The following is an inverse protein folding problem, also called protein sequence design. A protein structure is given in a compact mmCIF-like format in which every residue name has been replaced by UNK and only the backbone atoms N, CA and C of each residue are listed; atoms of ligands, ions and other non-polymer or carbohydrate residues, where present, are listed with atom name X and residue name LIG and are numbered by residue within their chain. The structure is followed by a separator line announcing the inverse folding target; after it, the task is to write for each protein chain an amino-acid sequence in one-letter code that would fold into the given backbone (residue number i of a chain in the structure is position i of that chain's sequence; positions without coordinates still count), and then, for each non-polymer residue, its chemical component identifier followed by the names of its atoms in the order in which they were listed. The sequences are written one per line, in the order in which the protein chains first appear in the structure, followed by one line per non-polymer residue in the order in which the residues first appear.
data_IF_500152723352
#
_entry.id   IF_500152723352
#
_cell.length_a   1.000
_cell.length_b   1.000
_cell.length_c   1.000
_cell.angle_alpha   90.00
_cell.angle_beta   90.00
_cell.angle_gamma   90.00
#
_symmetry.space_group_name_H-M   'P 1'
#
loop_
_entity.id
_entity.type
_entity.pdbx_description
1 polymer ?
#
# COMPACT_ATOMS: atom_id res chain seq x y z
N UNK A 1 18.58 13.02 -22.67
CA UNK A 1 17.75 13.27 -21.53
C UNK A 1 18.67 11.80 -20.68
N UNK A 2 19.08 10.92 -21.69
CA UNK A 2 19.29 9.69 -21.92
C UNK A 2 20.24 9.15 -20.77
N UNK A 3 21.63 9.93 -20.50
CA UNK A 3 22.75 9.95 -19.61
C UNK A 3 22.20 10.67 -17.74
N UNK A 4 21.01 11.01 -17.48
CA UNK A 4 20.51 11.07 -16.29
C UNK A 4 19.92 10.13 -16.03
N UNK A 5 19.26 9.11 -16.69
CA UNK A 5 18.19 8.12 -16.43
C UNK A 5 19.07 7.00 -16.09
N UNK A 6 20.22 6.72 -16.67
CA UNK A 6 21.55 5.96 -16.58
C UNK A 6 22.16 6.09 -15.14
N UNK A 7 22.21 7.37 -14.52
CA UNK A 7 23.06 7.48 -13.28
C UNK A 7 21.49 7.29 -12.04
N UNK A 8 20.66 7.56 -12.30
CA UNK A 8 19.59 6.75 -11.11
C UNK A 8 18.98 5.97 -11.06
N UNK A 9 19.20 5.15 -12.53
CA UNK A 9 19.60 3.39 -12.30
C UNK A 9 20.57 2.65 -11.84
N UNK A 10 21.68 3.46 -11.76
CA UNK A 10 22.85 2.80 -11.22
C UNK A 10 23.18 3.33 -9.84
N UNK A 11 22.44 4.24 -9.10
CA UNK A 11 21.84 4.94 -8.11
C UNK A 11 21.08 3.95 -7.42
N UNK A 12 19.91 3.79 -7.89
CA UNK A 12 18.98 3.07 -7.58
C UNK A 12 19.71 1.41 -7.16
N UNK A 13 21.06 0.97 -8.07
CA UNK A 13 21.37 -0.45 -8.20
C UNK A 13 22.51 -0.76 -7.39
N UNK A 14 22.76 0.27 -6.39
CA UNK A 14 24.14 0.67 -5.97
C UNK A 14 23.22 0.84 -4.27
N UNK A 15 21.99 1.03 -4.39
CA UNK A 15 21.02 1.37 -2.93
C UNK A 15 21.68 -0.32 -2.72
N UNK A 16 20.94 -1.43 -3.35
CA UNK A 16 20.51 -2.72 -3.30
C UNK A 16 21.67 -3.31 -2.87
N UNK A 17 22.70 -2.67 -2.66
CA UNK A 17 24.29 -3.30 -2.56
C UNK A 17 24.17 -2.92 -0.69
N UNK A 18 23.68 -1.93 -0.19
CA UNK A 18 24.33 -1.57 1.05
C UNK A 18 24.01 -1.81 2.41
N UNK A 19 22.63 -2.99 1.82
CA UNK A 19 21.94 -3.60 2.89
C UNK A 19 22.45 -4.87 3.16
N UNK A 20 23.39 -5.39 3.92
CA UNK A 20 23.78 -6.06 4.78
C UNK A 20 23.42 -7.05 5.88
N UNK A 21 21.75 -7.30 5.37
CA UNK A 21 20.79 -8.17 6.34
C UNK A 21 22.54 -9.37 6.88
N UNK A 22 22.25 -9.58 7.98
CA UNK A 22 23.41 -10.86 8.39
C UNK A 22 21.91 -11.63 7.98
N UNK A 23 22.54 -12.17 7.28
CA UNK A 23 21.67 -13.33 6.81
C UNK A 23 22.59 -14.95 7.09
N UNK A 24 21.27 -15.87 8.17
CA UNK A 24 22.53 -16.94 8.99
C UNK A 24 22.67 -18.12 7.80
N UNK A 25 23.78 -18.92 8.50
CA UNK A 25 24.18 -20.10 7.98
C UNK A 25 22.52 -20.41 7.25
N UNK A 26 22.74 -21.56 6.25
CA UNK A 26 21.60 -22.45 6.32
C UNK A 26 19.91 -21.53 5.70
N UNK A 27 20.08 -20.38 5.50
CA UNK A 27 19.06 -19.08 5.12
C UNK A 27 18.79 -19.55 3.56
N UNK A 28 17.37 -20.21 3.61
CA UNK A 28 16.95 -20.70 2.11
C UNK A 28 17.09 -22.31 2.03
N UNK A 29 17.33 -22.79 3.76
CA UNK A 29 17.05 -24.34 3.04
C UNK A 29 15.86 -24.75 3.36
N UNK A 30 14.72 -23.88 4.43
CA UNK A 30 13.48 -23.77 4.76
C UNK A 30 12.85 -24.41 3.45
N UNK A 31 12.15 -24.95 3.26
CA UNK A 31 11.16 -25.40 2.02
C UNK A 31 9.99 -24.37 2.37
N UNK A 32 9.45 -23.75 3.58
CA UNK A 32 8.46 -22.91 3.79
C UNK A 32 9.04 -21.46 3.39
N UNK A 33 10.12 -21.08 3.49
CA UNK A 33 10.82 -20.01 3.16
C UNK A 33 11.98 -20.24 2.22
N UNK A 34 12.10 -20.40 0.39
CA UNK A 34 12.82 -20.92 -0.44
C UNK A 34 13.75 -19.13 -0.84
N UNK A 35 13.46 -18.65 -0.65
CA UNK A 35 13.53 -16.75 -0.79
C UNK A 35 14.28 -16.26 0.53
N UNK A 36 14.62 -16.77 1.18
CA UNK A 36 15.17 -16.17 2.81
C UNK A 36 16.01 -14.97 2.83
N UNK A 37 16.68 -15.45 1.91
CA UNK A 37 18.16 -14.84 1.88
C UNK A 37 17.57 -13.52 0.44
N UNK A 38 16.55 -13.35 -0.18
CA UNK A 38 16.11 -12.45 -0.90
C UNK A 38 15.01 -11.67 -0.06
N UNK A 39 14.07 -12.48 1.00
CA UNK A 39 13.42 -11.72 2.01
C UNK A 39 14.38 -10.49 3.03
N UNK A 40 15.39 -11.21 3.46
CA UNK A 40 16.17 -10.30 4.51
C UNK A 40 16.55 -9.52 3.69
N UNK A 41 17.23 -9.78 3.11
CA UNK A 41 18.10 -8.36 2.19
C UNK A 41 17.00 -6.90 1.84
N UNK A 42 15.80 -7.57 1.30
CA UNK A 42 14.40 -6.91 0.67
C UNK A 42 14.08 -5.85 2.63
N UNK A 43 13.96 -6.69 3.37
CA UNK A 43 13.17 -6.43 4.89
C UNK A 43 14.44 -5.33 5.20
N UNK A 44 15.84 -5.69 5.17
CA UNK A 44 16.50 -4.63 5.87
C UNK A 44 16.89 -3.38 4.94
N UNK A 45 16.81 -3.41 3.26
CA UNK A 45 16.35 -2.02 2.69
C UNK A 45 15.28 -1.27 3.18
N UNK A 46 14.32 -2.10 3.13
CA UNK A 46 12.64 -1.75 3.52
C UNK A 46 13.21 -0.85 4.88
N UNK A 47 13.31 -1.22 5.63
CA UNK A 47 14.01 -1.05 7.12
C UNK A 47 14.65 0.42 6.87
N UNK A 48 15.48 0.37 6.40
CA UNK A 48 16.33 1.59 6.02
C UNK A 48 16.14 2.81 5.35
N UNK A 49 15.17 1.96 4.31
CA UNK A 49 14.22 3.73 3.69
C UNK A 49 13.27 4.05 4.46
N UNK A 50 12.84 3.20 5.47
CA UNK A 50 11.95 3.56 6.55
C UNK A 50 12.43 4.45 7.80
N UNK A 51 13.45 4.01 8.13
CA UNK A 51 13.89 4.86 8.92
C UNK A 51 14.56 6.37 8.67
N UNK A 52 15.50 6.22 7.83
CA UNK A 52 16.19 7.32 6.94
C UNK A 52 15.20 8.04 5.95
N UNK A 53 13.88 8.03 5.42
CA UNK A 53 13.22 9.10 4.93
C UNK A 53 12.13 9.07 5.29
N UNK A 54 11.34 7.33 5.41
CA UNK A 54 9.52 7.47 5.74
C UNK A 54 8.74 8.25 7.02
N UNK A 55 10.06 7.70 7.78
CA UNK A 55 9.77 8.10 9.18
C UNK A 55 9.71 9.65 9.57
N UNK A 56 11.33 10.16 9.09
CA UNK A 56 11.02 11.30 9.29
C UNK A 56 10.19 12.09 8.24
N UNK A 57 9.69 12.05 7.34
CA UNK A 57 8.87 12.44 6.39
C UNK A 57 7.66 12.66 7.14
N UNK A 58 7.46 11.33 7.41
CA UNK A 58 5.77 11.14 8.40
C UNK A 58 5.35 12.20 9.53
N UNK A 59 7.06 12.01 10.25
CA UNK A 59 7.02 12.62 11.19
C UNK A 59 6.84 14.42 11.18
N UNK A 60 7.49 14.95 10.20
CA UNK A 60 7.41 16.07 9.42
C UNK A 60 6.24 16.45 9.26
N UNK A 61 5.59 15.81 7.91
CA UNK A 61 3.71 15.64 8.16
C UNK A 61 2.97 15.45 9.08
N UNK A 62 3.41 14.90 9.92
CA UNK A 62 2.18 14.84 11.39
C UNK A 62 2.22 16.32 11.75
N UNK A 63 3.82 16.96 12.29
CA UNK A 63 3.88 18.12 12.69
C UNK A 63 3.22 19.07 11.91
N UNK A 64 3.17 19.26 10.32
CA UNK A 64 3.29 20.15 10.08
C UNK A 64 1.53 20.62 9.82
N UNK A 65 0.95 19.35 9.39
CA UNK A 65 -0.58 19.27 8.92
C UNK A 65 -1.52 18.89 10.06
N UNK A 66 -2.49 19.42 10.11
CA UNK A 66 -3.24 19.47 11.53
C UNK A 66 -4.36 18.24 11.16
N UNK A 67 -4.95 17.99 12.47
CA UNK A 67 -5.08 16.58 12.58
C UNK A 67 -6.44 16.34 11.30
N UNK A 68 -7.27 17.05 11.49
CA UNK A 68 -8.76 17.42 10.60
C UNK A 68 -8.31 17.18 8.85
N UNK A 69 -6.73 17.69 8.61
CA UNK A 69 -6.74 17.77 7.35
C UNK A 69 -6.19 16.60 6.49
N UNK A 70 -5.33 15.79 8.00
CA UNK A 70 -5.33 14.59 7.93
C UNK A 70 -5.75 13.79 7.58
N UNK A 71 -6.92 13.24 8.06
CA UNK A 71 -8.01 12.96 8.49
C UNK A 71 -9.15 12.99 6.74
N UNK A 72 -8.99 14.13 6.47
CA UNK A 72 -9.67 14.43 5.09
C UNK A 72 -8.95 14.01 3.93
N UNK A 73 -7.47 13.86 4.12
CA UNK A 73 -6.76 13.09 2.99
C UNK A 73 -6.94 11.73 3.17
N UNK A 74 -7.20 11.27 4.14
CA UNK A 74 -6.70 9.92 4.28
C UNK A 74 -8.13 9.15 4.22
N UNK A 75 -9.25 9.96 4.48
CA UNK A 75 -10.97 9.55 3.89
C UNK A 75 -10.99 9.90 2.40
N UNK A 76 -10.07 10.52 1.34
CA UNK A 76 -9.71 10.48 0.00
C UNK A 76 -9.53 9.56 -0.49
N UNK A 77 -8.52 8.74 0.35
CA UNK A 77 -7.25 8.44 -0.35
C UNK A 77 -8.38 6.43 0.25
N UNK A 78 -9.22 6.32 1.02
CA UNK A 78 -10.03 5.02 1.29
C UNK A 78 -11.36 5.39 0.21
N UNK A 79 -11.73 6.48 -0.02
CA UNK A 79 -13.14 6.49 -1.27
C UNK A 79 -12.58 6.53 -2.68
N UNK A 80 -11.00 6.35 -3.01
CA UNK A 80 -10.68 6.22 -4.16
C UNK A 80 -10.44 4.83 -4.35
N UNK A 81 -9.97 4.17 -2.97
CA UNK A 81 -10.19 2.64 -3.01
C UNK A 81 -11.42 2.00 -3.04
N UNK A 82 -12.26 2.49 -2.82
CA UNK A 82 -14.17 1.59 -2.54
C UNK A 82 -13.80 1.06 -4.22
N UNK A 83 -13.67 1.40 -5.25
CA UNK A 83 -14.13 0.94 -6.98
C UNK A 83 -13.15 -0.36 -6.58
N UNK A 84 -11.64 -0.76 -6.17
CA UNK A 84 -11.21 -1.59 -6.10
C UNK A 84 -11.41 -2.69 -4.99
N UNK A 85 -12.24 -2.19 -4.21
CA UNK A 85 -13.07 -3.11 -2.87
C UNK A 85 -14.35 -4.00 -3.46
N UNK A 86 -15.11 -2.94 -4.40
CA UNK A 86 -16.50 -3.11 -4.96
C UNK A 86 -16.05 -4.60 -5.58
N UNK A 87 -14.86 -4.57 -6.63
CA UNK A 87 -14.86 -5.04 -7.78
C UNK A 87 -14.65 -6.71 -7.22
N UNK A 88 -13.74 -6.44 -5.84
CA UNK A 88 -13.06 -7.59 -5.08
C UNK A 88 -14.00 -8.29 -4.60
N UNK A 89 -14.73 -7.33 -4.17
CA UNK A 89 -15.50 -7.86 -3.08
C UNK A 89 -16.75 -8.93 -4.41
N UNK A 90 -17.18 -8.01 -5.18
CA UNK A 90 -18.18 -8.82 -5.83
C UNK A 90 -17.47 -9.82 -6.93
N UNK A 91 -16.40 -9.97 -6.86
CA UNK A 91 -15.61 -11.04 -7.69
C UNK A 91 -15.64 -12.63 -6.84
N UNK A 92 -15.67 -12.02 -5.33
CA UNK A 92 -15.41 -12.88 -4.31
C UNK A 92 -16.74 -13.79 -3.87
N UNK A 93 -17.93 -13.14 -4.53
CA UNK A 93 -19.44 -13.16 -4.19
C UNK A 93 -19.75 -12.70 -2.83
N UNK A 94 -19.33 -12.15 -2.24
CA UNK A 94 -18.89 -10.66 -1.30
C UNK A 94 -20.16 -9.43 -1.41
N UNK A 95 -21.25 -10.09 -1.48
CA UNK A 95 -22.47 -9.23 -2.05
C UNK A 95 -22.72 -7.74 -1.35
N UNK A 96 -22.35 -8.37 0.44
CA UNK A 96 -22.48 -7.02 1.13
C UNK A 96 -21.28 -6.29 1.37
N UNK A 97 -20.33 -6.84 1.21
CA UNK A 97 -19.06 -6.67 0.73
C UNK A 97 -19.28 -5.44 -0.07
N UNK A 98 -19.55 -6.01 -1.31
CA UNK A 98 -19.78 -5.28 -2.71
C UNK A 98 -20.75 -3.84 -2.36
N UNK A 99 -21.83 -4.27 -1.80
CA UNK A 99 -23.16 -3.22 -1.72
C UNK A 99 -22.33 -1.71 -0.85
N UNK A 100 -21.82 -2.25 1.00
CA UNK A 100 -21.12 -1.39 1.05
C UNK A 100 -19.82 -0.36 0.46
N UNK A 101 -19.14 -1.03 -0.20
CA UNK A 101 -18.29 -0.40 -0.79
C UNK A 101 -18.83 0.66 -2.05
N UNK A 102 -19.97 -0.08 -2.47
CA UNK A 102 -20.74 0.97 -3.42
C UNK A 102 -21.11 2.07 -3.05
N UNK A 103 -21.70 1.80 -1.86
CA UNK A 103 -22.40 2.70 -0.85
C UNK A 103 -21.77 3.81 -0.08
N UNK A 104 -20.41 3.06 0.39
CA UNK A 104 -19.31 4.23 0.82
C UNK A 104 -19.12 5.01 -0.36
N UNK A 105 -18.39 4.63 -1.75
CA UNK A 105 -18.21 5.35 -3.01
C UNK A 105 -19.52 6.78 -2.81
N UNK A 106 -20.57 6.44 -3.21
CA UNK A 106 -21.56 7.06 -3.48
C UNK A 106 -21.54 8.15 -2.06
N UNK A 107 -21.73 7.77 -1.46
CA UNK A 107 -22.26 8.69 -0.07
C UNK A 107 -20.90 9.36 0.11
N UNK A 108 -19.59 9.28 0.49
CA UNK A 108 -18.61 9.92 0.75
C UNK A 108 -18.30 10.68 -0.66
N UNK A 109 -18.64 10.73 -1.58
CA UNK A 109 -18.28 11.34 -2.67
C UNK A 109 -19.56 12.33 -2.86
N UNK A 110 -20.65 12.16 -2.84
CA UNK A 110 -21.64 13.18 -2.82
C UNK A 110 -21.88 14.23 -1.87
N UNK A 111 -21.84 13.45 -0.70
CA UNK A 111 -22.27 13.87 0.62
C UNK A 111 -21.18 14.37 1.69
N UNK A 112 -19.76 13.88 1.14
CA UNK A 112 -18.67 13.92 1.73
C UNK A 112 -17.67 14.37 0.82
N UNK A 113 -18.03 15.52 0.01
CA UNK A 113 -17.21 16.59 -0.86
C UNK A 113 -15.99 15.81 -1.42
N UNK A 114 -16.67 15.09 -2.27
CA UNK A 114 -15.21 14.13 -3.07
C UNK A 114 -15.05 12.76 -1.76
N UNK A 115 -15.33 12.44 -0.98
CA UNK A 115 -14.72 12.13 0.30
C UNK A 115 -13.74 12.43 1.18
N UNK A 116 -13.86 13.67 1.69
CA UNK A 116 -13.18 14.47 2.55
C UNK A 116 -13.51 13.95 3.91
N UNK A 117 -15.13 14.00 3.67
CA UNK A 117 -15.38 13.37 4.72
C UNK A 117 -15.95 12.15 5.20
N UNK A 118 -15.69 10.93 5.98
CA UNK A 118 -16.35 10.12 6.14
C UNK A 118 -18.04 9.94 6.07
N UNK A 119 -18.90 10.23 5.51
CA UNK A 119 -19.97 10.17 5.67
C UNK A 119 -20.96 8.87 6.12
N UNK A 120 -20.14 7.69 4.98
CA UNK A 120 -20.76 6.76 5.23
C UNK A 120 -20.60 6.16 6.63
N UNK A 121 -19.07 6.21 7.18
CA UNK A 121 -18.86 5.69 8.42
C UNK A 121 -19.26 5.96 9.63
N UNK A 122 -18.86 7.81 9.49
CA UNK A 122 -19.94 8.67 10.84
C UNK A 122 -20.80 8.42 11.25
N UNK A 123 -22.06 8.76 10.04
CA UNK A 123 -23.31 8.99 9.88
C UNK A 123 -24.05 7.29 9.66
N UNK A 124 -23.97 6.47 8.67
CA UNK A 124 -24.83 5.25 8.63
C UNK A 124 -23.75 3.80 8.95
N UNK A 125 -22.71 4.54 9.97
CA UNK A 125 -21.83 2.99 10.44
C UNK A 125 -21.22 2.01 9.44
N UNK A 126 -21.32 2.35 8.24
CA UNK A 126 -20.49 1.32 7.03
C UNK A 126 -19.01 1.75 6.95
N UNK A 127 -18.94 0.62 7.79
CA UNK A 127 -16.77 0.38 8.22
C UNK A 127 -16.34 0.07 6.51
N UNK A 128 -15.39 0.29 6.20
CA UNK A 128 -14.45 0.16 4.63
C UNK A 128 -14.46 -1.40 4.73
N UNK A 129 -14.34 -1.46 3.80
CA UNK A 129 -13.94 -3.62 3.61
C UNK A 129 -12.53 -3.24 3.10
N UNK A 130 -12.10 -3.20 3.00
CA UNK A 130 -10.39 -3.43 1.72
C UNK A 130 -10.55 -4.89 1.35
N UNK A 131 -10.22 -4.86 0.37
CA UNK A 131 -10.31 -5.95 -0.44
C UNK A 131 -9.20 -5.67 -1.55
N UNK A 132 -8.55 -7.17 -2.02
CA UNK A 132 -7.45 -6.91 -3.11
C UNK A 132 -7.33 -8.39 -3.83
N UNK A 133 -6.70 -8.23 -5.23
CA UNK A 133 -7.27 -9.02 -5.96
C UNK A 133 -6.11 -10.39 -5.56
N UNK A 134 -5.06 -10.31 -4.80
CA UNK A 134 -4.58 -11.44 -3.55
C UNK A 134 -5.32 -12.19 -3.02
N UNK A 135 -6.81 -11.15 -2.18
CA UNK A 135 -7.56 -12.23 -1.61
C UNK A 135 -8.77 -12.61 -2.46
N UNK A 136 -8.84 -11.99 -3.42
CA UNK A 136 -10.04 -12.80 -4.30
C UNK A 136 -9.32 -14.19 -4.83
N UNK A 137 -8.19 -14.27 -4.91
CA UNK A 137 -7.52 -15.58 -5.51
C UNK A 137 -7.51 -16.66 -4.42
N UNK A 138 -7.07 -16.26 -3.51
CA UNK A 138 -7.21 -16.72 -2.22
C UNK A 138 -8.48 -17.58 -1.80
N UNK A 139 -9.83 -16.59 -2.16
CA UNK A 139 -11.11 -17.02 -2.36
C UNK A 139 -11.54 -18.43 -3.42
N UNK A 140 -11.11 -17.86 -4.28
CA UNK A 140 -11.22 -18.62 -5.46
C UNK A 140 -10.28 -20.22 -5.15
N UNK A 141 -9.47 -20.12 -4.35
CA UNK A 141 -8.86 -21.79 -4.06
C UNK A 141 -7.18 -21.53 -4.31
N UNK A 142 -6.52 -20.24 -4.88
CA UNK A 142 -5.11 -20.57 -5.34
C UNK A 142 -4.64 -20.05 -4.09
N UNK A 143 -3.42 -21.52 -3.88
CA UNK A 143 -2.71 -21.24 -2.61
C UNK A 143 -1.75 -19.63 -2.41
N UNK A 144 -1.54 -19.22 -1.37
CA UNK A 144 -0.13 -18.05 -1.20
C UNK A 144 0.66 -18.43 -1.56
N UNK A 145 1.24 -19.54 -1.84
CA UNK A 145 2.67 -20.03 -2.22
C UNK A 145 3.65 -19.59 -1.08
N UNK A 146 4.93 -19.34 -1.98
CA UNK A 146 5.96 -18.66 -0.88
C UNK A 146 5.94 -17.63 -0.60
N UNK A 147 6.73 -16.95 1.13
CA UNK A 147 6.46 -15.98 1.11
C UNK A 147 7.62 -14.82 0.80
N UNK A 148 7.02 -13.58 0.12
CA UNK A 148 8.28 -13.30 -0.37
C UNK A 148 7.95 -11.39 0.24
N UNK A 149 9.17 -10.88 0.40
CA UNK A 149 9.35 -9.86 0.65
C UNK A 149 9.25 -8.35 -0.69
N UNK A 150 8.99 -7.91 -0.73
CA UNK A 150 8.55 -6.66 -1.91
C UNK A 150 9.17 -5.08 -1.50
N UNK A 151 9.95 -4.62 -2.40
CA UNK A 151 10.68 -3.43 -2.53
C UNK A 151 9.60 -2.46 -1.87
N UNK A 152 9.60 -1.83 -0.81
CA UNK A 152 9.00 -0.48 -0.58
C UNK A 152 6.96 -1.24 -0.16
N UNK A 153 7.14 -2.14 -0.59
CA UNK A 153 5.23 -2.52 -0.01
C UNK A 153 5.37 -3.88 1.04
N UNK A 154 6.28 -4.06 1.33
CA UNK A 154 6.74 -5.10 2.16
C UNK A 154 6.42 -6.69 2.14
N UNK A 155 5.79 -6.92 3.47
CA UNK A 155 5.64 -8.77 3.08
C UNK A 155 4.11 -9.01 2.31
N UNK A 156 4.42 -9.78 1.33
CA UNK A 156 3.91 -10.79 0.66
C UNK A 156 3.91 -12.19 0.10
N UNK A 157 3.57 -12.75 -0.52
CA UNK A 157 3.61 -13.88 -1.20
C UNK A 157 3.27 -14.03 -3.12
N UNK A 158 4.50 -15.33 -3.68
CA UNK A 158 3.95 -15.57 -4.88
C UNK A 158 2.81 -14.81 -5.43
N UNK A 159 1.53 -15.43 -4.50
CA UNK A 159 -0.01 -14.78 -5.32
C UNK A 159 -0.23 -13.68 -4.91
N UNK A 160 -0.07 -12.82 -4.26
CA UNK A 160 0.19 -11.70 -3.86
C UNK A 160 0.58 -10.34 -4.64
N UNK A 161 2.22 -10.93 -4.81
CA UNK A 161 2.68 -10.27 -5.38
C UNK A 161 2.30 -9.51 -6.91
N UNK A 162 2.14 -10.78 -7.69
CA UNK A 162 1.64 -10.09 -9.29
C UNK A 162 0.00 -9.89 -8.76
N UNK A 163 -0.47 -9.96 -7.93
CA UNK A 163 -2.15 -9.23 -8.11
C UNK A 163 -1.78 -7.75 -7.38
N UNK A 164 -1.08 -7.27 -6.94
CA UNK A 164 -0.42 -5.76 -6.80
C UNK A 164 -0.87 -5.48 -7.74
N UNK A 165 -0.13 -5.23 -9.03
CA UNK A 165 -0.46 -5.19 -10.66
C UNK A 165 -1.99 -4.75 -10.88
N UNK A 166 -2.65 -5.94 -10.71
CA UNK A 166 -4.35 -6.00 -10.84
C UNK A 166 -4.70 -4.53 -10.10
N UNK A 167 -4.32 -4.70 -8.80
CA UNK A 167 -5.02 -3.77 -7.78
C UNK A 167 -4.64 -2.34 -8.10
N UNK A 168 -3.36 -2.13 -9.00
CA UNK A 168 -3.33 -0.85 -9.21
C UNK A 168 -3.65 -0.55 -10.11
N UNK A 169 -3.94 -1.38 -11.46
CA UNK A 169 -4.90 -0.90 -12.48
C UNK A 169 -6.20 -1.10 -12.39
N UNK A 170 -6.97 -1.33 -10.92
CA UNK A 170 -8.37 -1.18 -10.81
C UNK A 170 -8.13 0.15 -9.99
N UNK A 171 -7.04 0.89 -9.60
CA UNK A 171 -7.34 2.53 -8.96
C UNK A 171 -7.25 3.65 -9.64
N UNK A 172 -8.44 4.29 -9.40
CA UNK A 172 -8.57 5.47 -9.96
C UNK A 172 -7.34 6.69 -10.52
N UNK A 173 -6.56 6.50 -9.82
CA UNK A 173 -5.46 7.20 -9.79
C UNK A 173 -4.44 6.99 -10.74
N UNK A 174 -4.34 5.58 -11.33
CA UNK A 174 -3.74 5.23 -12.74
C UNK A 174 -3.65 5.38 -13.49
N UNK A 175 -5.08 5.78 -13.70
CA UNK A 175 -5.14 6.62 -15.29
C UNK A 175 -5.46 8.22 -14.97
N UNK A 176 -4.68 8.96 -14.04
CA UNK A 176 -4.82 10.02 -14.14
C UNK A 176 -3.31 10.32 -15.59
N UNK A 177 -3.17 11.10 -16.60
CA UNK A 177 -2.17 11.43 -17.41
C UNK A 177 -1.35 12.50 -16.67
N UNK A 178 -1.43 13.34 -15.74
CA UNK A 178 -0.19 13.82 -16.03
C UNK A 178 1.08 12.43 -14.66
N UNK A 179 1.74 12.67 -15.01
CA UNK A 179 2.71 11.63 -14.05
C UNK A 179 3.38 12.42 -12.57
N UNK A 180 3.38 13.53 -12.55
CA UNK A 180 3.44 14.35 -11.31
C UNK A 180 2.49 14.15 -10.39
N UNK A 181 0.99 14.52 -11.04
CA UNK A 181 0.03 14.13 -9.66
C UNK A 181 0.04 12.66 -9.45
N UNK A 182 0.24 11.95 -10.48
CA UNK A 182 -0.08 10.11 -9.88
C UNK A 182 1.03 10.32 -8.93
N UNK A 183 2.53 10.18 -8.96
CA UNK A 183 3.47 9.79 -7.65
C UNK A 183 3.27 10.84 -7.13
N UNK A 184 3.12 12.41 -6.88
CA UNK A 184 2.45 12.74 -5.98
C UNK A 184 1.74 11.98 -5.09
N UNK A 185 0.46 11.82 -5.20
CA UNK A 185 -0.57 11.18 -5.21
C UNK A 185 -0.09 10.16 -4.04
N UNK A 186 0.69 9.19 -5.02
CA UNK A 186 1.11 8.12 -4.22
C UNK A 186 1.94 7.60 -3.04
N UNK A 187 2.78 8.84 -3.42
CA UNK A 187 4.05 9.28 -2.25
C UNK A 187 3.32 9.86 -0.77
N UNK A 188 2.01 10.80 -1.48
CA UNK A 188 1.20 11.51 -0.06
C UNK A 188 0.72 10.30 0.53
N UNK A 189 -0.23 9.11 -0.12
CA UNK A 189 -0.34 8.22 0.44
C UNK A 189 0.47 7.19 1.22
N UNK A 190 1.59 7.01 0.49
CA UNK A 190 2.83 6.64 1.35
C UNK A 190 2.86 6.94 2.92
N UNK A 191 3.40 8.88 2.51
CA UNK A 191 3.26 9.06 4.05
C UNK A 191 2.48 9.26 5.01
N UNK A 192 1.43 9.78 4.27
CA UNK A 192 -0.15 9.42 5.32
C UNK A 192 -0.57 8.17 6.08
N UNK A 193 -0.07 6.69 5.15
CA UNK A 193 -0.16 5.25 5.72
C UNK A 193 0.86 5.20 6.61
N UNK A 194 2.14 5.84 6.21
CA UNK A 194 2.95 5.73 7.29
C UNK A 194 2.93 6.53 8.61
N UNK A 195 2.37 7.76 8.08
CA UNK A 195 1.96 8.59 10.04
C UNK A 195 0.60 7.95 10.50
N UNK A 196 -0.14 7.36 10.15
CA UNK A 196 -1.03 6.92 11.02
C UNK A 196 -0.42 5.43 11.42
N UNK A 197 0.93 5.18 11.00
CA UNK A 197 1.65 3.69 11.75
C UNK A 197 2.64 4.33 13.14
N UNK A 198 2.64 5.21 13.01
CA UNK A 198 3.51 6.22 14.18
C UNK A 198 3.08 5.47 15.65
N UNK A 199 2.28 6.31 15.83
CA UNK A 199 1.83 5.69 17.22
C UNK A 199 2.27 3.96 17.91
N UNK A 200 2.00 3.60 16.77
CA UNK A 200 2.27 1.80 16.78
C UNK A 200 3.89 1.86 17.39
N UNK A 201 5.01 2.59 16.22
CA UNK A 201 6.26 2.33 16.24
C UNK A 201 7.20 3.31 17.74
N UNK A 202 6.03 4.20 18.07
CA UNK A 202 6.16 4.94 19.48
C UNK A 202 6.00 4.57 20.44
N UNK A 203 5.72 2.90 20.54
CA UNK A 203 5.49 2.45 21.79
C UNK A 203 6.59 1.31 21.97
N UNK A 204 7.45 0.73 21.09
CA UNK A 204 8.30 -0.24 20.62
C UNK A 204 9.59 0.26 20.93
#
# INVERSE_FOLDING_TARGET
MTKQRSKILVLCAAAFLVGCAQIPPGAGENPDDPWEKLNRNTAAFNDTVDEYVMEPVARGYRSAVPNPVREGISNVFSNLGEPKNFLNNALQGNLDGAAASLYRLIVNTVFGLGGIFDVAGTVAGVAPREQGFGTTLGVWGVPSGSYLVLPFFGPSSVRDAPSLAVDLAAHPVTYVDHAWIRWGTSGLRAVDVRTSLLPLTDTV
#
